data_IF_973665500076
#
_entry.id   IF_973665500076
#
_cell.length_a   1.000
_cell.length_b   1.000
_cell.length_c   1.000
_cell.angle_alpha   90.00
_cell.angle_beta   90.00
_cell.angle_gamma   90.00
#
_symmetry.space_group_name_H-M   'P 1'
#
loop_
_entity.id
_entity.type
_entity.pdbx_description
1 polymer ?
#
# COMPACT_ATOMS: atom_id res chain seq x y z
N UNK A 1 17.96 13.41 19.87
CA UNK A 1 16.25 14.02 19.26
C UNK A 1 15.70 12.82 19.08
N UNK A 2 15.69 12.40 20.09
CA UNK A 2 14.51 12.24 21.18
C UNK A 2 12.81 11.56 20.46
N UNK A 3 12.47 10.34 20.46
CA UNK A 3 11.54 10.04 20.27
C UNK A 3 10.50 9.94 21.37
N UNK A 4 9.46 10.92 21.16
CA UNK A 4 8.50 11.39 22.03
C UNK A 4 7.95 10.18 22.25
N UNK A 5 7.44 9.64 23.19
CA UNK A 5 6.56 8.75 23.49
C UNK A 5 4.90 8.60 23.19
N UNK A 6 4.43 7.60 23.25
CA UNK A 6 2.66 7.49 22.69
C UNK A 6 1.82 7.66 24.23
N UNK A 7 1.50 9.07 24.88
CA UNK A 7 0.84 9.36 25.73
C UNK A 7 -0.46 10.23 25.16
N UNK A 8 -1.06 9.68 24.15
CA UNK A 8 -2.74 10.33 24.57
C UNK A 8 -3.57 9.46 23.92
N UNK A 9 -4.01 8.09 24.36
CA UNK A 9 -5.15 7.67 23.94
C UNK A 9 -6.08 7.34 24.93
N UNK A 10 -6.47 8.38 25.08
CA UNK A 10 -8.02 8.52 25.80
C UNK A 10 -8.79 9.37 25.69
N UNK A 11 -10.52 8.79 25.23
CA UNK A 11 -11.27 9.01 25.10
C UNK A 11 -11.95 8.90 23.88
N UNK A 12 -12.63 7.70 23.11
CA UNK A 12 -14.00 7.94 22.72
C UNK A 12 -14.28 6.38 23.03
N UNK A 13 -15.38 6.76 23.98
CA UNK A 13 -16.35 5.50 24.72
C UNK A 13 -17.53 5.41 23.82
N UNK A 14 -17.29 3.75 23.32
CA UNK A 14 -18.55 2.46 23.30
C UNK A 14 -19.83 3.56 22.76
N UNK A 15 -20.62 2.22 22.08
CA UNK A 15 -21.16 1.24 22.49
C UNK A 15 -21.40 -0.28 21.44
N UNK A 16 -20.66 -1.37 22.02
CA UNK A 16 -21.87 -2.51 21.86
C UNK A 16 -21.21 -3.35 22.86
N UNK A 17 -21.37 -3.98 23.67
CA UNK A 17 -20.98 -4.93 24.77
C UNK A 17 -21.02 -6.47 23.76
N UNK A 18 -19.96 -6.65 23.53
CA UNK A 18 -19.94 -8.35 23.26
C UNK A 18 -18.60 -8.48 24.20
N UNK A 19 -18.71 -9.85 24.90
CA UNK A 19 -18.12 -10.03 25.72
C UNK A 19 -16.51 -9.81 25.41
N UNK A 20 -15.55 -10.64 26.54
CA UNK A 20 -14.17 -10.95 25.88
C UNK A 20 -14.03 -11.68 24.68
N UNK A 21 -14.43 -11.91 23.44
CA UNK A 21 -14.54 -12.54 22.22
C UNK A 21 -13.16 -12.34 21.47
N UNK A 22 -12.00 -12.99 22.58
CA UNK A 22 -10.66 -13.79 22.07
C UNK A 22 -10.39 -13.79 20.74
N UNK A 23 -10.21 -13.41 19.89
CA UNK A 23 -10.01 -14.11 18.39
C UNK A 23 -10.05 -13.07 17.68
N UNK A 24 -9.00 -13.86 16.18
CA UNK A 24 -8.99 -13.28 15.16
C UNK A 24 -10.35 -13.37 14.60
N UNK A 25 -11.05 -12.23 13.71
CA UNK A 25 -12.19 -12.54 12.85
C UNK A 25 -12.37 -11.97 11.92
N UNK A 26 -13.14 -11.90 10.73
CA UNK A 26 -13.33 -11.15 9.36
C UNK A 26 -14.07 -10.21 9.90
N UNK A 27 -13.89 -8.88 8.95
CA UNK A 27 -14.35 -7.70 9.28
C UNK A 27 -14.90 -7.02 7.82
N UNK A 28 -15.67 -6.23 7.22
CA UNK A 28 -15.58 -5.75 6.50
C UNK A 28 -15.01 -4.32 6.73
N UNK A 29 -13.70 -3.15 6.44
CA UNK A 29 -13.93 -2.07 6.44
C UNK A 29 -15.06 -0.85 6.11
N UNK A 30 -15.31 -0.17 6.92
CA UNK A 30 -16.69 0.58 6.71
C UNK A 30 -16.29 2.28 6.71
N UNK A 31 -14.86 2.14 7.03
CA UNK A 31 -14.18 3.83 7.03
C UNK A 31 -13.36 4.03 7.43
N UNK A 32 -11.82 4.71 7.02
CA UNK A 32 -10.79 5.41 7.53
C UNK A 32 -11.02 6.60 8.04
N UNK A 33 -10.77 6.64 9.69
CA UNK A 33 -10.78 8.05 9.52
C UNK A 33 -9.56 8.89 9.20
N UNK A 34 -9.74 10.14 9.85
CA UNK A 34 -8.15 10.99 9.50
C UNK A 34 -7.38 10.92 10.75
N UNK A 35 -7.49 10.70 11.68
CA UNK A 35 -6.87 9.93 12.68
C UNK A 35 -5.96 9.22 12.39
N UNK A 36 -5.91 8.02 11.46
CA UNK A 36 -5.33 6.94 10.77
C UNK A 36 -5.93 5.46 11.96
N UNK A 37 -7.43 6.23 12.32
CA UNK A 37 -7.99 4.52 12.75
C UNK A 37 -8.77 3.92 11.72
N UNK A 38 -8.77 2.92 11.91
CA UNK A 38 -9.78 1.98 10.70
C UNK A 38 -11.31 1.17 11.38
N UNK A 39 -12.45 2.16 11.16
CA UNK A 39 -13.74 1.43 11.66
C UNK A 39 -13.74 0.13 10.81
N UNK A 40 -14.19 -0.97 11.53
CA UNK A 40 -14.83 -2.24 10.63
C UNK A 40 -16.07 -2.81 11.65
N UNK A 41 -16.46 -3.46 10.35
CA UNK A 41 -18.29 -4.02 11.05
C UNK A 41 -17.86 -5.48 10.74
N UNK A 42 -17.72 -6.16 11.87
CA UNK A 42 -17.72 -8.09 11.80
C UNK A 42 -19.43 -8.55 11.49
N UNK A 43 -19.30 -9.80 11.09
CA UNK A 43 -20.44 -10.16 10.86
C UNK A 43 -22.11 -10.05 11.89
N UNK A 44 -21.55 -10.49 13.01
CA UNK A 44 -22.45 -9.89 14.09
C UNK A 44 -23.39 -8.41 14.05
N UNK A 45 -22.93 -7.70 13.01
CA UNK A 45 -22.75 -5.99 13.15
C UNK A 45 -22.09 -5.20 14.53
N UNK A 46 -21.28 -5.53 14.89
CA UNK A 46 -20.35 -5.44 16.20
C UNK A 46 -19.58 -4.37 15.12
N UNK A 47 -19.28 -3.12 15.17
CA UNK A 47 -18.32 -1.62 14.67
C UNK A 47 -17.63 -1.59 16.09
N UNK A 48 -16.24 -1.63 15.65
CA UNK A 48 -14.96 -1.26 16.92
C UNK A 48 -13.85 -0.32 15.90
N UNK A 49 -13.23 0.37 16.08
CA UNK A 49 -12.05 1.11 15.89
C UNK A 49 -11.15 0.00 16.14
N UNK A 50 -10.00 -0.27 14.74
CA UNK A 50 -8.97 -0.96 15.17
C UNK A 50 -7.65 -0.08 14.27
N UNK A 51 -6.68 -0.74 14.74
CA UNK A 51 -5.48 0.16 14.33
C UNK A 51 -4.95 -1.05 13.25
N UNK A 52 -4.18 -0.32 12.30
CA UNK A 52 -3.84 -1.58 10.91
C UNK A 52 -1.80 -1.75 11.59
N UNK A 53 -2.05 -2.82 11.48
CA UNK A 53 -0.61 -3.53 11.37
C UNK A 53 0.10 -3.25 10.61
N UNK A 54 1.13 -2.12 10.41
CA UNK A 54 2.15 -1.91 9.21
C UNK A 54 2.53 -3.12 8.44
N UNK A 55 2.37 -3.19 7.43
CA UNK A 55 3.00 -4.49 6.76
C UNK A 55 4.43 -4.13 5.78
N UNK A 56 5.53 -4.73 6.82
CA UNK A 56 7.27 -4.52 6.03
C UNK A 56 7.30 -3.94 4.83
N UNK A 57 6.87 -2.87 4.94
CA UNK A 57 7.67 -1.79 3.74
C UNK A 57 6.63 -2.29 2.48
N UNK A 58 5.46 -2.99 1.95
CA UNK A 58 5.16 -3.34 0.44
C UNK A 58 3.99 -2.21 0.68
N UNK A 59 4.36 -1.55 -0.86
CA UNK A 59 2.96 -0.67 -1.29
C UNK A 59 2.06 -1.38 -1.65
N UNK A 60 1.29 -1.73 -0.42
CA UNK A 60 0.37 -2.43 -0.66
C UNK A 60 -0.88 -1.25 -1.06
N UNK A 61 -1.68 -1.56 -1.69
CA UNK A 61 -2.93 -0.34 -2.00
C UNK A 61 -3.88 -0.20 -0.73
N UNK A 62 -3.69 1.45 -0.47
CA UNK A 62 -4.25 1.73 0.66
C UNK A 62 -5.93 0.94 1.10
N UNK A 63 -6.06 0.51 2.19
CA UNK A 63 -7.69 0.06 2.51
C UNK A 63 -8.70 1.21 1.86
N UNK A 64 -9.29 0.47 1.25
CA UNK A 64 -10.62 1.21 1.07
C UNK A 64 -12.33 0.40 1.70
N UNK A 65 -12.87 1.62 1.89
CA UNK A 65 -14.65 1.31 2.37
C UNK A 65 -14.56 0.00 1.48
N UNK A 66 -15.85 -1.62 1.91
CA UNK A 66 -15.74 -2.22 1.44
C UNK A 66 -14.83 -3.60 1.43
N UNK A 67 -13.49 -3.14 1.63
CA UNK A 67 -12.55 -4.40 1.61
C UNK A 67 -12.78 -5.08 3.00
N UNK A 68 -12.68 -6.57 2.48
CA UNK A 68 -12.84 -7.55 3.82
C UNK A 68 -11.61 -7.92 4.30
N UNK A 69 -11.62 -7.63 5.24
CA UNK A 69 -10.35 -7.46 6.50
C UNK A 69 -9.99 -8.39 7.28
N UNK A 70 -8.96 -8.95 7.90
CA UNK A 70 -8.85 -9.97 9.26
C UNK A 70 -8.67 -9.05 10.13
N UNK A 71 -9.18 -9.25 11.23
CA UNK A 71 -8.94 -8.55 12.92
C UNK A 71 -8.82 -9.01 14.16
N UNK A 72 -8.23 -8.68 14.96
CA UNK A 72 -7.90 -9.26 15.88
C UNK A 72 -8.56 -8.44 16.82
N UNK A 73 -10.39 -8.82 17.42
CA UNK A 73 -11.15 -8.20 18.74
C UNK A 73 -10.73 -7.29 19.82
N UNK A 74 -10.92 -6.29 19.92
CA UNK A 74 -10.75 -5.45 20.81
C UNK A 74 -10.96 -5.93 21.89
N UNK A 75 -9.96 -5.96 23.35
CA UNK A 75 -9.64 -6.85 24.53
C UNK A 75 -9.89 -5.63 25.86
N UNK A 76 -10.05 -5.98 26.98
CA UNK A 76 -10.58 -5.39 27.81
C UNK A 76 -9.09 -3.72 27.90
N UNK A 77 -8.08 -4.36 27.52
CA UNK A 77 -6.76 -3.60 27.59
C UNK A 77 -5.55 -3.12 26.29
N UNK A 78 -6.45 -3.95 24.98
CA UNK A 78 -6.00 -3.73 23.93
C UNK A 78 -7.12 -3.24 22.98
N UNK A 79 -6.77 -2.06 21.72
CA UNK A 79 -7.46 -2.02 20.64
C UNK A 79 -7.73 -3.36 19.72
N UNK A 80 -8.35 -3.42 18.96
CA UNK A 80 -8.48 -4.30 17.62
C UNK A 80 -7.22 -3.65 16.63
N UNK A 81 -6.93 -4.50 16.24
CA UNK A 81 -5.82 -4.22 15.33
C UNK A 81 -6.18 -5.29 13.59
N UNK A 82 -6.55 -4.68 12.73
CA UNK A 82 -6.40 -5.11 10.99
C UNK A 82 -5.27 -5.79 10.73
N UNK A 83 -4.83 -7.10 10.53
CA UNK A 83 -3.77 -7.46 10.42
C UNK A 83 -3.70 -7.94 9.00
N UNK A 84 -4.36 -7.80 8.35
CA UNK A 84 -4.37 -7.43 6.31
C UNK A 84 -5.96 -7.59 5.63
N UNK A 85 -5.66 -7.34 4.67
CA UNK A 85 -6.40 -7.32 3.31
C UNK A 85 -6.85 -9.54 3.05
N UNK A 86 -8.27 -9.92 3.48
CA UNK A 86 -8.13 -11.04 3.07
C UNK A 86 -8.77 -10.93 1.56
N UNK A 87 -8.47 -12.16 0.68
CA UNK A 87 -8.48 -12.23 -0.72
C UNK A 87 -8.38 -14.08 -0.91
N UNK A 88 -8.76 -14.46 -2.18
CA UNK A 88 -8.15 -15.33 -2.34
C UNK A 88 -6.94 -15.32 -2.83
N UNK A 89 -6.40 -16.42 -2.65
CA UNK A 89 -4.77 -16.69 -3.19
C UNK A 89 -5.03 -17.37 -4.37
N UNK A 90 -4.88 -16.21 -5.50
CA UNK A 90 -4.30 -16.38 -6.54
C UNK A 90 -3.01 -17.21 -7.23
N UNK A 91 -2.60 -18.44 -7.63
CA UNK A 91 -1.38 -19.28 -7.64
C UNK A 91 -0.50 -18.56 -8.79
N UNK A 92 -1.58 -17.93 -9.76
CA UNK A 92 -1.00 -17.30 -11.05
C UNK A 92 -1.49 -16.13 -11.34
N UNK A 93 -0.83 -14.81 -10.30
CA UNK A 93 -0.95 -13.96 -11.45
C UNK A 93 -0.23 -13.84 -12.24
N UNK A 94 -1.04 -14.00 -13.68
CA UNK A 94 0.20 -13.68 -15.05
C UNK A 94 -0.75 -12.08 -15.06
N UNK A 95 0.10 -10.98 -14.63
CA UNK A 95 -0.51 -9.81 -14.83
C UNK A 95 0.56 -9.70 -16.43
N UNK A 96 -0.65 -9.59 -17.70
CA UNK A 96 -0.13 -9.67 -18.79
C UNK A 96 0.64 -8.21 -19.11
N UNK A 97 0.24 -7.26 -18.01
CA UNK A 97 0.96 -5.60 -17.88
C UNK A 97 1.20 -5.56 -16.46
N UNK A 98 2.17 -4.77 -16.59
CA UNK A 98 3.17 -4.66 -14.83
C UNK A 98 3.11 -2.95 -14.91
N UNK A 99 2.39 -2.01 -13.78
CA UNK A 99 2.26 -0.45 -13.78
C UNK A 99 2.94 0.16 -12.32
N UNK A 100 4.05 0.91 -12.92
CA UNK A 100 4.22 0.93 -12.00
C UNK A 100 4.10 2.38 -12.14
N UNK A 101 3.84 3.26 -10.41
CA UNK A 101 3.42 4.51 -10.36
C UNK A 101 4.39 5.34 -9.66
N UNK A 102 4.79 6.66 -9.61
CA UNK A 102 5.53 7.25 -9.15
C UNK A 102 5.06 8.97 -9.43
N UNK A 103 5.14 9.68 -7.98
CA UNK A 103 4.73 10.79 -7.92
C UNK A 103 5.82 12.42 -8.47
N UNK A 104 6.90 11.76 -8.12
CA UNK A 104 8.24 12.69 -8.42
C UNK A 104 9.41 11.67 -9.39
N UNK A 105 10.08 10.58 -9.43
CA UNK A 105 10.71 10.06 -10.22
C UNK A 105 10.48 8.49 -10.05
N UNK A 106 10.33 7.59 -10.72
CA UNK A 106 11.18 6.41 -11.23
C UNK A 106 12.04 5.63 -11.46
N UNK A 107 13.09 5.42 -10.75
CA UNK A 107 14.34 4.52 -11.51
C UNK A 107 14.22 3.02 -10.95
N UNK A 108 14.82 2.54 -12.35
CA UNK A 108 14.96 1.25 -12.74
C UNK A 108 16.67 1.29 -12.61
N UNK A 109 17.43 0.17 -11.53
CA UNK A 109 18.88 -0.04 -11.79
C UNK A 109 19.25 -1.09 -11.10
N UNK A 110 19.95 -1.33 -12.45
CA UNK A 110 20.91 -2.74 -12.47
C UNK A 110 22.81 -2.54 -12.47
N UNK A 111 23.51 -2.81 -11.21
CA UNK A 111 24.91 -1.96 -11.24
C UNK A 111 24.97 -0.73 -11.55
N UNK A 112 25.74 -0.71 -12.39
CA UNK A 112 26.01 1.07 -13.13
C UNK A 112 25.20 1.64 -14.25
N UNK A 113 23.99 0.75 -14.75
CA UNK A 113 23.46 0.93 -15.60
C UNK A 113 21.66 1.32 -14.91
N UNK A 114 21.01 2.14 -15.11
CA UNK A 114 19.75 2.63 -14.77
C UNK A 114 18.66 3.09 -15.91
N UNK A 115 17.95 3.29 -15.57
CA UNK A 115 16.57 4.11 -16.20
C UNK A 115 15.98 4.70 -15.39
N UNK A 116 15.59 6.11 -15.61
CA UNK A 116 14.79 7.33 -14.59
C UNK A 116 13.89 7.83 -15.75
N UNK A 117 12.97 7.86 -15.19
CA UNK A 117 11.07 8.53 -15.71
C UNK A 117 10.98 10.05 -14.26
N UNK A 118 10.83 11.33 -14.98
CA UNK A 118 10.46 12.30 -14.00
C UNK A 118 9.11 12.31 -14.03
N UNK A 119 8.60 12.80 -13.00
CA UNK A 119 7.17 13.38 -13.19
C UNK A 119 7.36 15.06 -14.62
N UNK A 120 8.62 15.21 -14.95
CA UNK A 120 8.77 16.69 -16.01
C UNK A 120 8.32 16.06 -17.17
N UNK A 121 8.28 14.29 -17.75
CA UNK A 121 8.39 14.26 -18.50
C UNK A 121 9.70 13.16 -19.28
N UNK A 122 10.66 13.37 -18.68
CA UNK A 122 11.85 13.08 -19.17
C UNK A 122 12.24 11.91 -18.88
N UNK A 123 12.69 11.12 -20.08
CA UNK A 123 13.09 9.80 -19.34
C UNK A 123 14.88 9.67 -19.88
N UNK A 124 15.41 9.15 -18.78
CA UNK A 124 16.99 9.15 -18.65
C UNK A 124 17.50 7.58 -18.86
N UNK A 125 17.92 6.97 -19.86
CA UNK A 125 18.86 6.04 -20.20
C UNK A 125 20.19 5.48 -19.71
N UNK A 126 20.73 5.15 -18.76
CA UNK A 126 21.98 4.99 -18.69
C UNK A 126 22.91 3.76 -18.34
N UNK A 127 23.77 3.85 -19.26
CA UNK A 127 24.97 2.54 -19.10
C UNK A 127 25.84 2.51 -19.66
N UNK A 128 26.87 1.84 -20.00
CA UNK A 128 28.47 1.63 -20.96
C UNK A 128 27.69 1.41 -21.97
N UNK A 129 26.82 0.73 -22.26
CA UNK A 129 26.80 0.22 -23.80
C UNK A 129 24.40 0.65 -23.61
N UNK A 130 24.11 0.90 -24.52
CA UNK A 130 22.95 0.81 -24.94
C UNK A 130 22.16 -0.04 -25.73
N UNK A 131 22.02 -0.78 -26.50
CA UNK A 131 21.35 -1.31 -27.39
C UNK A 131 19.77 -1.26 -27.34
N UNK A 132 19.14 -0.58 -28.62
CA UNK A 132 17.70 0.01 -28.74
C UNK A 132 17.92 -0.87 -29.69
N UNK A 133 16.83 -1.91 -29.62
CA UNK A 133 15.77 -2.71 -31.02
C UNK A 133 14.87 -2.97 -31.05
N UNK A 134 13.91 -2.55 -32.19
CA UNK A 134 12.90 -2.44 -32.54
C UNK A 134 12.76 -3.58 -34.00
N UNK A 135 11.47 -4.32 -33.71
CA UNK A 135 10.85 -5.27 -34.73
C UNK A 135 10.25 -4.22 -36.33
N UNK A 136 9.83 -3.37 -35.95
CA UNK A 136 9.53 -1.98 -36.67
C UNK A 136 10.18 -0.82 -36.82
N UNK A 137 9.86 0.56 -37.05
CA UNK A 137 10.61 1.46 -37.19
C UNK A 137 11.18 2.38 -36.01
N UNK A 138 11.87 2.73 -35.75
CA UNK A 138 12.22 3.31 -34.27
C UNK A 138 12.12 5.01 -35.12
N UNK A 139 11.14 5.91 -34.16
CA UNK A 139 10.72 6.95 -35.61
C UNK A 139 11.04 8.20 -33.94
N UNK A 140 12.56 8.83 -34.06
CA UNK A 140 12.74 10.01 -33.44
C UNK A 140 12.22 11.19 -33.77
N UNK A 141 11.75 12.10 -33.03
CA UNK A 141 10.89 13.44 -33.92
C UNK A 141 10.81 14.67 -32.43
N UNK A 142 11.62 15.56 -33.02
CA UNK A 142 12.27 16.56 -32.13
C UNK A 142 13.11 16.37 -31.12
N UNK A 143 14.96 15.98 -31.04
CA UNK A 143 16.06 15.75 -30.60
C UNK A 143 17.20 16.74 -31.21
N UNK A 144 18.03 17.26 -30.77
CA UNK A 144 19.18 17.47 -30.60
C UNK A 144 19.75 16.01 -30.93
N UNK A 145 20.11 15.62 -32.30
CA UNK A 145 20.79 13.93 -32.03
C UNK A 145 22.64 14.37 -32.12
N UNK A 146 23.33 14.17 -31.23
CA UNK A 146 24.62 14.50 -30.85
C UNK A 146 24.93 13.37 -31.56
N UNK A 147 25.58 12.45 -32.59
CA UNK A 147 26.41 11.47 -32.48
C UNK A 147 27.62 12.17 -33.00
N UNK A 148 28.50 11.59 -32.23
CA UNK A 148 30.29 11.25 -32.32
C UNK A 148 30.97 10.57 -33.09
#
# INVERSE_FOLDING_TARGET
>A
MEIQPIEKLARLSDPVAAGPLTGSCLASLVEVRPDGWLVVRTADSCQFACLWLDGLGLQTRPLQPGDQVLTLRPDTDRPGIVLGRVRAYIAEASTPTLNLEATESLTLKCGEASVELRADGRAMVKGEDVLLRAKGTQRIRAGNVAIN
#
